data_IF_302242222283
#
_entry.id   IF_302242222283
#
_cell.length_a   1.000
_cell.length_b   1.000
_cell.length_c   1.000
_cell.angle_alpha   90.00
_cell.angle_beta   90.00
_cell.angle_gamma   90.00
#
_symmetry.space_group_name_H-M   'P 1'
#
loop_
_entity.id
_entity.type
_entity.pdbx_description
1 polymer ?
#
# COMPACT_ATOMS: atom_id res chain seq x y z
N UNK A 1 -0.03 38.40 -2.69
CA UNK A 1 0.70 39.51 -1.38
C UNK A 1 0.10 40.92 -1.21
N UNK A 2 -0.57 41.78 -2.16
CA UNK A 2 -1.04 42.19 -2.19
C UNK A 2 -2.07 43.01 -1.05
N UNK A 3 -3.01 41.90 -0.80
CA UNK A 3 -3.92 41.64 0.44
C UNK A 3 -4.02 41.57 1.81
N UNK A 4 -2.39 41.55 2.37
CA UNK A 4 -1.83 41.02 3.75
C UNK A 4 -1.22 42.82 4.07
N UNK A 5 -0.61 43.46 3.20
CA UNK A 5 -0.35 44.48 3.20
C UNK A 5 -1.11 45.58 3.71
N UNK A 6 -2.40 45.63 3.26
CA UNK A 6 -3.01 46.57 3.46
C UNK A 6 -3.87 46.26 5.21
N UNK A 7 -3.81 45.14 5.58
CA UNK A 7 -4.19 45.06 6.80
C UNK A 7 -3.14 45.05 8.26
N UNK A 8 -2.32 45.70 7.52
CA UNK A 8 -1.22 45.49 8.94
C UNK A 8 -0.71 44.05 9.62
N UNK A 9 -0.88 42.84 9.20
CA UNK A 9 -0.36 41.69 9.33
C UNK A 9 0.93 41.32 9.41
N UNK A 10 1.63 41.35 10.42
CA UNK A 10 2.95 40.85 10.64
C UNK A 10 3.00 39.50 9.73
N UNK A 11 4.38 39.10 8.95
CA UNK A 11 4.37 37.64 8.26
C UNK A 11 4.32 36.54 9.68
N UNK A 12 3.37 35.62 9.18
CA UNK A 12 4.22 34.37 10.13
C UNK A 12 6.05 34.08 10.45
N UNK A 13 6.42 34.07 11.72
CA UNK A 13 8.01 33.62 11.86
C UNK A 13 8.07 32.49 10.86
N UNK A 14 9.48 32.65 10.05
CA UNK A 14 10.14 31.62 9.79
C UNK A 14 10.85 30.86 10.37
N UNK A 15 10.28 29.81 10.78
CA UNK A 15 10.83 28.25 11.12
C UNK A 15 12.10 27.92 10.22
N UNK A 16 13.17 28.10 9.99
CA UNK A 16 14.65 27.66 9.40
C UNK A 16 14.87 26.21 9.91
N UNK A 17 13.66 25.25 9.61
CA UNK A 17 14.30 23.95 10.00
C UNK A 17 15.43 23.85 9.10
N UNK A 18 16.72 23.41 9.71
CA UNK A 18 17.74 22.61 9.49
C UNK A 18 17.87 22.48 8.34
N UNK A 19 19.34 22.54 6.98
CA UNK A 19 19.04 21.87 6.20
C UNK A 19 19.58 20.29 6.50
N UNK A 20 18.66 19.52 5.72
CA UNK A 20 19.18 18.05 6.26
C UNK A 20 19.92 17.48 4.56
N UNK A 21 20.99 17.27 4.23
CA UNK A 21 22.56 16.88 3.40
C UNK A 21 20.83 15.17 3.00
N UNK A 22 20.86 15.27 1.77
CA UNK A 22 19.88 13.57 1.36
C UNK A 22 21.37 12.60 1.51
N UNK A 23 21.64 12.03 2.46
CA UNK A 23 22.13 10.72 2.53
C UNK A 23 22.27 10.74 4.30
N UNK A 24 21.06 9.78 4.02
CA UNK A 24 21.32 9.14 6.26
C UNK A 24 19.99 8.77 6.47
N UNK A 25 19.12 8.00 5.90
CA UNK A 25 17.93 7.85 6.41
C UNK A 25 17.61 6.09 6.45
N UNK A 26 18.67 5.51 7.04
CA UNK A 26 18.61 4.43 7.60
C UNK A 26 19.44 4.30 9.17
N UNK A 27 18.72 3.94 9.62
CA UNK A 27 18.69 3.97 11.27
C UNK A 27 18.48 4.63 12.46
N UNK A 28 17.44 4.44 12.87
CA UNK A 28 17.29 5.30 14.45
C UNK A 28 15.74 4.78 15.00
N UNK A 29 15.78 3.20 15.28
CA UNK A 29 14.52 2.78 16.21
C UNK A 29 15.02 1.97 17.42
N UNK A 30 15.76 3.52 18.15
CA UNK A 30 15.94 3.11 19.87
C UNK A 30 14.79 3.78 20.39
N UNK A 31 14.33 2.59 21.17
CA UNK A 31 13.00 2.66 22.61
C UNK A 31 11.94 4.01 22.57
N UNK A 32 11.68 4.80 21.09
CA UNK A 32 10.58 5.94 21.32
C UNK A 32 9.43 5.69 20.21
N UNK A 33 9.56 4.09 19.86
CA UNK A 33 8.74 4.01 18.49
C UNK A 33 7.88 2.89 18.71
N UNK A 34 7.65 2.67 20.20
CA UNK A 34 6.56 1.07 20.00
C UNK A 34 5.12 1.59 20.29
N UNK A 35 4.66 3.19 20.22
CA UNK A 35 3.26 3.42 19.91
C UNK A 35 3.15 3.66 18.58
N UNK A 36 3.58 3.73 17.71
CA UNK A 36 3.11 4.14 16.33
C UNK A 36 2.57 3.40 15.75
N UNK A 37 0.97 2.95 15.49
CA UNK A 37 0.51 2.24 14.26
C UNK A 37 1.32 1.94 12.86
N UNK A 38 1.40 0.77 12.61
CA UNK A 38 2.01 0.41 11.05
C UNK A 38 1.27 1.53 10.20
N UNK A 39 -0.32 1.28 10.23
CA UNK A 39 -0.63 2.05 9.04
C UNK A 39 -0.42 3.77 8.87
N UNK A 40 0.07 4.42 9.80
CA UNK A 40 0.39 5.94 10.55
C UNK A 40 1.76 5.26 9.52
N UNK A 41 2.65 4.44 10.33
CA UNK A 41 4.14 4.61 9.24
C UNK A 41 3.88 4.76 7.75
N UNK A 42 3.23 3.78 7.34
CA UNK A 42 3.15 3.13 5.70
C UNK A 42 2.72 4.68 5.35
N UNK A 43 2.22 5.79 5.29
CA UNK A 43 1.49 6.60 5.21
C UNK A 43 2.73 8.04 5.22
N UNK A 44 3.60 7.86 6.71
CA UNK A 44 4.49 8.85 6.88
C UNK A 44 5.74 8.94 5.82
N UNK A 45 6.39 7.39 5.18
CA UNK A 45 7.39 7.45 4.52
C UNK A 45 7.17 7.69 2.98
N UNK A 46 8.51 8.18 2.52
CA UNK A 46 8.22 8.67 0.99
C UNK A 46 8.13 7.30 -0.10
N UNK A 47 7.58 7.92 -0.85
CA UNK A 47 7.11 6.61 -1.90
C UNK A 47 8.41 6.50 -2.64
N UNK A 48 9.16 5.59 -2.81
CA UNK A 48 10.23 5.46 -3.71
C UNK A 48 9.90 5.85 -5.54
N UNK A 49 8.67 5.81 -6.01
CA UNK A 49 8.38 5.94 -7.21
C UNK A 49 6.75 6.27 -6.86
N UNK A 50 6.82 7.13 -8.40
CA UNK A 50 5.27 7.58 -8.47
C UNK A 50 4.46 7.15 -9.63
N UNK A 51 4.42 6.10 -9.76
CA UNK A 51 3.92 5.60 -11.21
C UNK A 51 2.79 6.32 -11.76
N UNK A 52 2.30 6.90 -12.79
CA UNK A 52 0.86 7.59 -12.52
C UNK A 52 0.17 6.53 -13.15
N UNK A 53 -0.80 6.42 -13.12
CA UNK A 53 -2.50 5.70 -13.21
C UNK A 53 -2.99 6.62 -14.58
N UNK A 54 -3.34 6.32 -15.34
CA UNK A 54 -4.03 6.68 -16.60
C UNK A 54 -5.63 6.38 -16.44
N UNK A 55 -6.20 7.58 -17.48
CA UNK A 55 -7.92 7.34 -17.51
C UNK A 55 -7.91 8.13 -15.92
N UNK A 56 -7.64 9.05 -15.26
CA UNK A 56 -7.97 9.64 -13.66
C UNK A 56 -9.07 10.28 -14.22
N UNK A 57 -10.49 9.13 -13.49
CA UNK A 57 -12.00 10.02 -12.88
C UNK A 57 -11.82 10.79 -11.77
N UNK A 58 -13.01 11.94 -11.56
CA UNK A 58 -12.96 12.54 -10.48
C UNK A 58 -13.92 11.40 -9.28
N UNK A 59 -13.01 11.31 -8.20
CA UNK A 59 -13.71 10.45 -6.43
C UNK A 59 -14.88 11.12 -6.86
N UNK A 60 -15.62 9.89 -6.11
CA UNK A 60 -17.15 10.13 -5.49
C UNK A 60 -17.16 9.50 -4.38
N UNK A 61 -18.49 10.00 -4.00
CA UNK A 61 -19.01 9.18 -2.30
C UNK A 61 -20.37 9.04 -2.75
N UNK A 62 -21.03 7.85 -2.28
CA UNK A 62 -21.81 7.58 -2.69
C UNK A 62 -23.08 8.02 -1.91
N UNK A 63 -22.35 7.45 -0.38
CA UNK A 63 -23.09 7.31 0.92
C UNK A 63 -23.64 6.09 1.49
N UNK A 64 -24.61 6.24 2.23
CA UNK A 64 -25.25 7.57 2.62
C UNK A 64 -24.29 8.45 3.39
N UNK A 65 -25.23 9.47 3.26
CA UNK A 65 -24.53 10.85 3.41
C UNK A 65 -25.29 11.32 4.55
N UNK A 66 -24.92 11.88 6.31
CA UNK A 66 -25.55 11.99 6.93
C UNK A 66 -24.64 13.55 7.82
N UNK A 67 -25.28 13.98 8.56
CA UNK A 67 -24.64 15.65 9.20
C UNK A 67 -23.57 15.16 9.93
N UNK A 68 -22.49 15.95 10.51
CA UNK A 68 -21.47 15.25 11.80
C UNK A 68 -22.25 14.98 12.65
N UNK A 69 -23.54 15.01 13.44
CA UNK A 69 -23.86 14.80 14.28
C UNK A 69 -24.00 12.82 14.31
N UNK A 70 -24.23 12.79 13.43
CA UNK A 70 -25.00 10.99 13.29
C UNK A 70 -23.56 9.87 13.05
N UNK A 71 -22.60 10.99 12.00
CA UNK A 71 -21.50 9.97 11.74
C UNK A 71 -20.29 10.29 12.40
N UNK A 72 -20.36 10.60 14.07
CA UNK A 72 -19.17 11.36 14.32
C UNK A 72 -18.42 10.49 14.85
N UNK A 73 -17.26 10.26 14.77
CA UNK A 73 -15.86 9.77 15.20
C UNK A 73 -16.13 9.57 16.37
N UNK A 74 -15.82 8.54 17.73
CA UNK A 74 -15.77 8.94 18.71
C UNK A 74 -14.70 9.50 19.18
N UNK A 75 -14.31 9.66 20.53
CA UNK A 75 -13.38 11.05 20.82
C UNK A 75 -12.06 10.11 21.44
N UNK A 76 -12.05 8.66 21.60
CA UNK A 76 -11.16 8.26 21.93
C UNK A 76 -10.55 7.40 20.39
N UNK A 77 -11.41 7.84 18.93
CA UNK A 77 -10.62 7.38 18.14
C UNK A 77 -9.27 7.99 17.95
N UNK A 78 -8.28 6.43 17.30
CA UNK A 78 -7.02 6.96 16.91
C UNK A 78 -7.38 7.23 14.91
N UNK A 79 -6.74 8.40 15.10
CA UNK A 79 -6.44 8.67 13.49
C UNK A 79 -5.28 7.84 12.76
N UNK A 80 -5.62 7.03 11.97
CA UNK A 80 -4.40 5.82 11.06
C UNK A 80 -3.63 6.64 9.94
N UNK A 81 -4.85 7.42 9.11
CA UNK A 81 -4.74 8.07 7.59
C UNK A 81 -5.55 8.95 7.09
N UNK A 82 -5.09 9.89 6.45
CA UNK A 82 -5.60 10.63 6.39
C UNK A 82 -5.56 11.03 4.20
N UNK A 83 -6.66 10.64 3.48
CA UNK A 83 -6.24 10.97 1.75
C UNK A 83 -7.29 11.90 1.61
N UNK A 84 -6.74 12.88 0.79
CA UNK A 84 -7.61 13.76 0.09
C UNK A 84 -7.29 13.90 -1.49
N UNK A 85 -9.00 13.62 -1.91
CA UNK A 85 -9.31 13.51 -3.47
C UNK A 85 -10.00 14.93 -4.25
N UNK A 86 -10.25 14.70 -5.27
CA UNK A 86 -10.71 16.04 -6.03
C UNK A 86 -10.54 17.29 -4.98
N UNK A 87 -9.36 17.55 -5.04
CA UNK A 87 -9.17 18.86 -4.20
C UNK A 87 -9.71 19.31 -3.07
N UNK A 88 -9.59 18.60 -1.99
CA UNK A 88 -10.20 18.38 -1.03
C UNK A 88 -11.41 17.92 -0.88
N UNK A 89 -12.68 17.90 -2.00
CA UNK A 89 -13.34 18.24 -2.04
C UNK A 89 -14.09 16.41 -1.52
N UNK A 90 -13.33 15.66 -0.87
CA UNK A 90 -13.40 14.02 -0.57
C UNK A 90 -12.11 14.26 0.40
N UNK A 91 -12.40 13.51 1.42
CA UNK A 91 -11.91 13.51 2.55
C UNK A 91 -11.57 12.11 3.14
N UNK A 92 -10.78 11.20 2.48
CA UNK A 92 -11.45 9.78 3.44
C UNK A 92 -10.26 9.77 4.73
N UNK A 93 -10.91 9.62 6.36
CA UNK A 93 -10.49 9.45 7.38
C UNK A 93 -10.78 7.90 7.69
N UNK A 94 -9.28 7.87 7.94
CA UNK A 94 -9.37 6.01 8.17
C UNK A 94 -8.79 6.28 9.91
N UNK A 95 -9.35 5.48 10.48
CA UNK A 95 -9.35 5.35 12.41
C UNK A 95 -9.44 4.35 12.84
N UNK A 96 -8.78 3.86 13.73
CA UNK A 96 -9.39 2.87 15.02
C UNK A 96 -10.16 3.43 15.92
N UNK A 97 -11.14 2.91 16.01
CA UNK A 97 -12.37 3.22 17.38
C UNK A 97 -11.24 2.87 18.92
N UNK A 98 -10.94 3.31 19.64
CA UNK A 98 -11.01 3.06 20.91
C UNK A 98 -11.75 2.00 21.64
N UNK A 99 -13.16 2.17 21.30
CA UNK A 99 -14.34 1.15 22.12
C UNK A 99 -14.14 -0.09 22.29
N UNK A 100 -13.67 -0.39 20.33
CA UNK A 100 -14.14 -1.79 19.81
C UNK A 100 -12.58 -2.56 19.06
N UNK A 101 -11.18 -1.48 19.21
CA UNK A 101 -10.34 -1.55 18.23
C UNK A 101 -10.44 -1.63 17.44
N UNK A 102 -11.87 -1.82 16.35
CA UNK A 102 -11.76 -1.91 15.07
C UNK A 102 -11.79 -0.84 14.13
N UNK A 103 -11.47 -0.84 12.94
CA UNK A 103 -10.91 0.34 11.90
C UNK A 103 -11.99 0.57 11.16
N UNK A 104 -12.29 2.26 10.78
CA UNK A 104 -12.92 2.61 10.35
C UNK A 104 -12.35 3.40 8.90
N UNK A 105 -13.97 3.39 8.27
CA UNK A 105 -13.68 4.10 7.07
C UNK A 105 -14.41 5.41 6.81
N UNK A 106 -14.08 7.02 7.18
CA UNK A 106 -14.81 8.29 7.10
C UNK A 106 -14.62 9.10 5.79
N UNK A 107 -15.58 9.25 5.56
CA UNK A 107 -15.62 9.79 3.88
C UNK A 107 -16.40 11.24 4.54
N UNK A 108 -16.01 12.57 4.16
CA UNK A 108 -16.05 13.56 4.24
C UNK A 108 -16.26 14.36 2.77
N UNK A 109 -17.45 14.59 2.83
CA UNK A 109 -17.87 15.80 1.08
C UNK A 109 -18.26 16.93 1.19
N UNK A 110 -17.73 17.68 0.71
CA UNK A 110 -18.46 19.06 0.82
C UNK A 110 -19.44 19.24 -0.17
N UNK A 111 -21.10 19.53 -0.49
CA UNK A 111 -21.49 19.52 -0.78
C UNK A 111 -22.66 21.14 -0.71
N UNK A 112 -22.18 21.92 -1.64
CA UNK A 112 -22.68 23.19 -1.67
C UNK A 112 -22.48 23.94 0.06
N UNK A 113 -20.78 24.03 -0.09
CA UNK A 113 -20.03 24.32 1.00
C UNK A 113 -20.71 24.21 2.12
N UNK A 114 -21.53 23.16 2.57
CA UNK A 114 -21.58 22.34 3.99
C UNK A 114 -20.94 21.06 3.97
N UNK A 115 -20.48 20.11 5.01
CA UNK A 115 -19.53 19.28 5.31
C UNK A 115 -20.62 17.95 5.42
N UNK A 116 -20.46 17.07 4.53
CA UNK A 116 -21.28 15.48 4.51
C UNK A 116 -20.71 14.60 5.33
N UNK A 117 -20.71 13.90 5.90
CA UNK A 117 -20.16 12.88 6.18
C UNK A 117 -20.82 10.74 6.20
N UNK A 118 -20.28 10.22 5.56
CA UNK A 118 -20.19 8.80 5.54
C UNK A 118 -19.30 8.08 6.26
N UNK A 119 -19.88 6.95 7.25
CA UNK A 119 -18.70 5.83 8.12
C UNK A 119 -19.20 4.85 7.78
N UNK A 120 -18.78 4.11 7.49
CA UNK A 120 -18.41 2.47 7.47
C UNK A 120 -17.69 1.69 8.35
N UNK A 121 -17.58 0.62 8.99
CA UNK A 121 -16.89 -0.36 9.43
C UNK A 121 -15.88 -0.80 8.34
N UNK A 122 -14.57 -1.13 8.56
CA UNK A 122 -13.74 -2.15 7.38
C UNK A 122 -14.49 -3.47 6.99
N UNK A 123 -15.18 -4.05 8.27
CA UNK A 123 -16.03 -5.04 8.28
C UNK A 123 -17.00 -5.43 7.46
N UNK A 124 -17.87 -4.14 6.96
CA UNK A 124 -18.87 -3.72 6.23
C UNK A 124 -18.37 -3.89 4.79
N UNK A 125 -17.51 -3.29 4.70
CA UNK A 125 -17.47 -2.85 3.40
C UNK A 125 -16.57 -4.39 2.20
N UNK A 126 -16.80 -4.13 1.06
CA UNK A 126 -15.89 -4.62 0.22
C UNK A 126 -15.37 -3.78 -0.88
N UNK A 127 -14.07 -4.69 -1.37
CA UNK A 127 -13.25 -3.46 -2.06
C UNK A 127 -13.21 -3.92 -3.53
N UNK A 128 -13.00 -3.23 -4.27
CA UNK A 128 -12.60 -3.94 -5.94
C UNK A 128 -11.81 -2.60 -6.50
N UNK A 129 -10.92 -3.26 -7.03
CA UNK A 129 -9.74 -2.30 -8.38
C UNK A 129 -10.62 -2.13 -9.61
N UNK A 130 -11.15 -0.80 -10.21
CA UNK A 130 -11.65 -0.52 -11.54
C UNK A 130 -10.50 0.32 -11.69
N UNK A 131 -9.92 0.44 -12.88
CA UNK A 131 -8.56 1.18 -13.28
C UNK A 131 -7.45 1.83 -12.44
N UNK A 132 -7.97 2.99 -12.40
CA UNK A 132 -7.21 4.32 -11.31
C UNK A 132 -8.24 4.34 -10.19
N UNK A 133 -9.04 3.72 -9.86
CA UNK A 133 -9.57 3.94 -8.90
C UNK A 133 -9.82 2.66 -7.92
N UNK A 134 -10.27 2.35 -6.49
CA UNK A 134 -10.91 1.74 -5.83
C UNK A 134 -12.21 1.99 -5.40
N UNK A 135 -12.78 1.06 -6.01
CA UNK A 135 -14.53 1.04 -5.18
C UNK A 135 -14.78 -0.09 -3.92
N UNK A 136 -15.46 1.35 -3.16
CA UNK A 136 -15.84 0.38 -1.84
C UNK A 136 -17.04 -0.02 -2.10
N UNK A 137 -17.68 -0.91 -1.65
CA UNK A 137 -19.23 -1.82 -1.60
C UNK A 137 -20.06 -2.23 -0.48
N UNK A 138 -20.95 -2.00 -0.21
CA UNK A 138 -21.29 -1.44 1.20
C UNK A 138 -22.68 -2.81 0.79
N UNK A 139 -23.24 -3.31 1.69
CA UNK A 139 -24.71 -3.86 1.50
C UNK A 139 -25.65 -2.88 1.96
N UNK A 140 -26.67 -2.50 1.45
CA UNK A 140 -28.19 -1.76 1.53
C UNK A 140 -29.17 -2.41 2.23
N UNK A 141 -29.54 -2.61 3.64
CA UNK A 141 -30.73 -3.20 3.88
C UNK A 141 -32.15 -2.70 3.56
N UNK A 142 -32.27 -1.77 2.96
CA UNK A 142 -33.64 -0.92 2.41
C UNK A 142 -33.60 -1.40 1.37
N UNK A 143 -32.49 -1.63 0.80
CA UNK A 143 -32.50 -2.74 -0.95
C UNK A 143 -32.11 -3.54 -1.45
N UNK A 144 -31.84 -4.17 -0.02
CA UNK A 144 -31.56 -5.90 -0.37
C UNK A 144 -30.54 -6.31 -1.53
N UNK A 145 -29.31 -5.25 -1.65
CA UNK A 145 -28.22 -5.47 -2.92
C UNK A 145 -27.07 -4.33 -2.36
N UNK A 146 -26.21 -5.22 -3.01
CA UNK A 146 -24.92 -4.33 -3.05
C UNK A 146 -24.93 -2.88 -3.59
N UNK A 147 -24.06 -2.03 -2.86
CA UNK A 147 -24.45 -0.73 -3.56
C UNK A 147 -22.82 -0.08 -3.25
N UNK A 148 -22.23 0.72 -4.29
CA UNK A 148 -21.55 1.52 -4.03
C UNK A 148 -21.23 2.56 -3.04
N UNK A 149 -20.35 2.31 -2.27
CA UNK A 149 -20.65 3.20 -1.03
C UNK A 149 -19.47 4.76 -2.08
N UNK A 150 -18.32 4.33 -2.55
CA UNK A 150 -16.86 5.21 -2.45
C UNK A 150 -16.39 4.45 -3.79
N UNK A 151 -16.15 5.72 -4.91
CA UNK A 151 -14.76 5.16 -5.99
C UNK A 151 -13.84 6.27 -5.74
N UNK A 152 -12.58 5.94 -5.16
CA UNK A 152 -11.80 6.60 -5.03
C UNK A 152 -10.44 6.85 -5.85
N UNK A 153 -10.33 7.34 -6.41
CA UNK A 153 -9.52 7.51 -7.42
C UNK A 153 -8.06 8.31 -7.61
N UNK A 154 -7.05 7.28 -8.22
CA UNK A 154 -5.62 7.57 -7.50
C UNK A 154 -4.85 8.09 -8.20
N UNK A 155 -3.75 8.97 -8.10
CA UNK A 155 -3.09 9.64 -9.04
C UNK A 155 -1.73 8.13 -8.75
N UNK A 156 -1.22 7.66 -8.53
CA UNK A 156 -0.27 6.61 -8.44
C UNK A 156 -0.82 5.29 -8.04
N UNK A 157 -0.20 4.24 -9.18
CA UNK A 157 -0.23 3.04 -8.27
C UNK A 157 -0.20 2.52 -7.16
N UNK A 158 1.15 3.32 -6.62
CA UNK A 158 1.92 2.55 -5.13
C UNK A 158 0.85 3.44 -4.58
N UNK A 159 0.25 4.46 -4.51
CA UNK A 159 -1.01 4.72 -3.31
C UNK A 159 -2.07 3.84 -3.58
N UNK A 160 -2.35 3.58 -4.34
CA UNK A 160 -3.95 2.73 -4.84
C UNK A 160 -3.64 1.41 -4.24
N UNK A 161 -2.32 1.01 -4.77
CA UNK A 161 -1.76 -0.52 -3.58
C UNK A 161 -1.38 0.05 -2.34
N UNK A 162 -1.42 0.73 -1.51
CA UNK A 162 -1.10 0.57 -0.28
C UNK A 162 -2.45 0.98 0.46
N UNK A 163 -3.57 1.57 -0.59
CA UNK A 163 -4.73 1.55 0.03
C UNK A 163 -5.30 0.84 0.44
N UNK A 164 -4.91 -0.12 -0.63
CA UNK A 164 -6.13 -1.48 -0.92
C UNK A 164 -5.19 -2.36 0.20
N UNK A 165 -4.12 -2.67 0.22
CA UNK A 165 -3.55 -3.46 1.32
C UNK A 165 -3.73 -3.15 2.43
N UNK A 166 -3.60 -1.42 2.74
CA UNK A 166 -4.38 -1.46 4.14
C UNK A 166 -5.67 -2.02 4.59
N UNK A 167 -6.49 -1.58 3.54
CA UNK A 167 -7.99 -1.92 4.08
C UNK A 167 -8.24 -3.67 4.05
N UNK A 168 -7.52 -4.26 3.13
CA UNK A 168 -7.38 -6.05 3.27
C UNK A 168 -6.55 -6.09 4.55
N UNK A 169 -5.48 -5.34 5.03
CA UNK A 169 -5.33 -6.19 6.26
C UNK A 169 -5.73 -5.63 7.43
N UNK A 170 -6.91 -4.42 7.44
CA UNK A 170 -7.72 -3.98 8.88
C UNK A 170 -8.86 -5.42 8.38
N UNK A 171 -9.71 -5.66 7.40
CA UNK A 171 -10.79 -5.88 7.19
C UNK A 171 -10.33 -8.29 8.03
N UNK A 172 -9.55 -8.56 7.21
CA UNK A 172 -8.62 -10.00 7.68
C UNK A 172 -8.82 -9.92 9.25
N UNK A 173 -8.29 -8.88 9.77
CA UNK A 173 -7.60 -8.99 11.40
C UNK A 173 -8.53 -8.16 12.19
N UNK A 174 -10.02 -8.34 11.48
CA UNK A 174 -11.40 -7.41 12.42
C UNK A 174 -11.97 -8.50 12.97
N UNK A 175 -12.17 -8.75 14.19
CA UNK A 175 -13.27 -8.90 14.89
C UNK A 175 -14.97 -9.46 14.45
N UNK A 176 -15.18 -8.09 14.20
CA UNK A 176 -16.74 -8.22 13.39
C UNK A 176 -16.72 -8.82 11.94
N UNK A 177 -15.39 -9.19 11.45
CA UNK A 177 -15.61 -9.81 10.03
C UNK A 177 -15.79 -11.22 9.87
N UNK A 178 -16.82 -11.95 9.54
CA UNK A 178 -17.61 -12.98 9.68
C UNK A 178 -16.71 -13.81 8.15
N UNK A 179 -16.51 -13.06 7.46
CA UNK A 179 -15.68 -13.63 6.29
C UNK A 179 -15.29 -12.60 5.43
N UNK A 180 -14.08 -13.26 4.72
CA UNK A 180 -13.22 -12.16 3.75
C UNK A 180 -13.77 -12.74 2.27
N UNK A 181 -14.62 -11.71 1.22
CA UNK A 181 -14.93 -12.49 0.21
C UNK A 181 -13.88 -12.60 -0.64
N UNK A 182 -13.81 -13.22 -1.54
CA UNK A 182 -12.16 -13.95 -2.27
C UNK A 182 -12.06 -12.83 -3.56
N UNK A 183 -12.83 -12.20 -3.74
CA UNK A 183 -12.81 -10.88 -4.58
C UNK A 183 -12.08 -9.68 -4.03
N UNK A 184 -11.99 -9.19 -2.79
CA UNK A 184 -11.38 -8.68 -1.60
C UNK A 184 -10.08 -9.23 -1.26
N UNK A 185 -9.59 -10.32 -2.16
CA UNK A 185 -8.51 -10.98 -1.88
C UNK A 185 -7.26 -10.62 -2.78
N UNK A 186 -7.72 -10.31 -4.03
CA UNK A 186 -7.21 -10.16 -5.13
C UNK A 186 -7.07 -8.61 -5.89
N UNK A 187 -5.93 -7.86 -5.79
CA UNK A 187 -6.19 -7.28 -6.57
C UNK A 187 -6.16 -6.60 -7.86
N UNK A 188 -7.66 -6.67 -8.54
CA UNK A 188 -7.76 -6.76 -10.13
C UNK A 188 -6.71 -5.77 -10.47
N UNK A 189 -6.47 -5.93 -11.82
CA UNK A 189 -5.57 -5.04 -12.63
C UNK A 189 -4.32 -5.91 -12.40
N UNK A 190 -3.90 -6.29 -11.59
CA UNK A 190 -2.36 -6.88 -11.58
C UNK A 190 -2.49 -8.43 -12.41
N UNK A 191 -1.05 -9.06 -12.69
CA UNK A 191 -0.99 -10.32 -12.65
C UNK A 191 -0.01 -11.10 -11.89
N UNK A 192 0.06 -12.14 -11.66
CA UNK A 192 1.03 -12.73 -10.62
C UNK A 192 2.14 -13.35 -11.93
N UNK A 193 3.78 -12.92 -11.58
CA UNK A 193 4.83 -13.50 -12.25
C UNK A 193 5.14 -14.67 -11.04
N UNK A 194 4.64 -14.76 -10.07
CA UNK A 194 5.85 -15.51 -9.68
C UNK A 194 5.26 -16.23 -8.22
N UNK A 195 4.84 -17.01 -7.63
CA UNK A 195 4.98 -17.62 -5.90
C UNK A 195 5.88 -18.80 -5.51
N UNK A 196 6.03 -18.08 -4.19
CA UNK A 196 6.90 -19.02 -3.60
C UNK A 196 6.41 -18.81 -2.12
N UNK A 197 7.07 -20.15 -0.97
CA UNK A 197 7.18 -20.16 0.24
C UNK A 197 8.61 -19.87 1.08
N UNK A 198 8.93 -18.90 1.57
CA UNK A 198 9.45 -17.80 2.07
C UNK A 198 9.52 -18.21 3.99
N UNK A 199 10.32 -17.93 4.29
CA UNK A 199 10.63 -17.87 5.64
C UNK A 199 11.18 -16.71 5.82
N UNK A 200 10.42 -15.77 6.73
CA UNK A 200 10.41 -13.91 6.54
C UNK A 200 10.34 -13.92 8.63
N UNK A 201 10.83 -13.12 8.89
CA UNK A 201 10.53 -13.04 10.60
C UNK A 201 10.45 -14.20 11.29
N UNK A 202 10.87 -15.20 11.19
CA UNK A 202 10.72 -16.57 11.88
C UNK A 202 9.49 -17.43 11.46
N UNK A 203 8.72 -16.30 10.66
CA UNK A 203 7.34 -17.36 9.96
C UNK A 203 7.36 -17.85 8.70
N UNK A 204 6.09 -18.56 8.23
CA UNK A 204 5.97 -18.99 6.67
C UNK A 204 5.37 -17.68 5.81
N UNK A 205 5.81 -17.35 5.24
CA UNK A 205 5.18 -16.55 3.78
C UNK A 205 4.96 -17.22 2.67
N UNK A 206 3.51 -16.39 2.07
CA UNK A 206 3.86 -16.73 0.33
C UNK A 206 4.34 -15.37 0.10
N UNK A 207 5.50 -15.29 -0.64
CA UNK A 207 6.06 -13.97 -1.58
C UNK A 207 5.65 -14.59 -2.73
N UNK A 208 4.67 -13.33 -3.05
CA UNK A 208 4.45 -13.38 -4.61
C UNK A 208 5.16 -12.07 -5.32
N UNK A 209 5.49 -12.34 -6.63
CA UNK A 209 5.68 -10.76 -7.88
C UNK A 209 4.11 -10.87 -8.14
N UNK A 210 4.05 -9.24 -8.53
CA UNK A 210 2.97 -9.12 -9.22
C UNK A 210 3.20 -7.90 -10.27
N UNK A 211 3.02 -7.84 -11.36
CA UNK A 211 3.09 -7.08 -12.04
C UNK A 211 1.80 -6.23 -12.53
N UNK A 212 1.11 -5.00 -12.62
CA UNK A 212 0.33 -4.18 -12.76
C UNK A 212 0.45 -4.07 -14.79
N UNK A 213 -1.10 -4.20 -14.78
CA UNK A 213 -1.18 -4.73 -16.51
C UNK A 213 -0.90 -3.23 -16.87
N UNK A 214 -1.36 -2.00 -17.09
CA UNK A 214 -1.01 -0.81 -17.20
C UNK A 214 -0.21 0.01 -17.15
N UNK A 215 0.76 -0.03 -15.96
CA UNK A 215 2.04 0.55 -15.69
C UNK A 215 2.84 -0.34 -15.87
N UNK A 216 2.78 -1.79 -15.84
CA UNK A 216 4.11 -2.70 -15.89
C UNK A 216 4.46 -2.27 -14.84
N UNK A 217 4.12 -1.79 -13.85
CA UNK A 217 5.05 -1.40 -12.17
C UNK A 217 5.20 -3.06 -11.81
N UNK A 218 6.11 -3.39 -11.26
CA UNK A 218 6.51 -4.59 -10.41
C UNK A 218 6.12 -4.33 -8.95
N UNK A 219 5.76 -5.04 -7.87
CA UNK A 219 6.05 -5.39 -6.93
C UNK A 219 5.96 -6.34 -5.82
N UNK A 220 6.77 -6.66 -5.18
CA UNK A 220 6.83 -8.30 -4.19
C UNK A 220 5.46 -7.69 -3.06
N UNK A 221 5.45 -8.95 -2.65
CA UNK A 221 3.98 -8.85 -1.83
C UNK A 221 4.18 -10.18 -1.05
N UNK A 222 4.41 -10.45 0.51
CA UNK A 222 4.69 -11.07 1.16
C UNK A 222 3.18 -11.48 1.76
N UNK A 223 2.51 -12.38 2.06
CA UNK A 223 1.54 -12.48 2.66
C UNK A 223 1.63 -13.80 3.83
N UNK A 224 0.50 -13.91 4.82
CA UNK A 224 0.55 -15.24 5.41
C UNK A 224 0.15 -16.23 4.77
N UNK A 225 0.91 -17.33 5.30
CA UNK A 225 0.67 -18.14 3.90
C UNK A 225 -0.54 -19.30 4.49
N UNK A 226 -0.57 -19.67 5.38
CA UNK A 226 -1.36 -20.09 6.07
C UNK A 226 -2.59 -20.51 7.62
N UNK A 227 -3.34 -20.68 7.77
CA UNK A 227 -4.43 -20.21 9.07
C UNK A 227 -5.38 -19.18 8.75
N UNK A 228 -5.84 -18.93 10.04
CA UNK A 228 -7.21 -17.77 9.84
C UNK A 228 -7.05 -16.73 9.01
N UNK A 229 -5.72 -16.25 8.68
CA UNK A 229 -5.07 -14.89 7.91
C UNK A 229 -4.37 -15.14 6.58
N UNK A 230 -5.05 -16.07 6.04
CA UNK A 230 -4.07 -16.80 4.79
C UNK A 230 -4.55 -15.48 3.70
N UNK A 231 -3.25 -15.18 2.80
CA UNK A 231 -3.47 -13.96 2.56
C UNK A 231 -3.62 -12.78 2.71
N UNK A 232 -3.60 -12.77 4.15
CA UNK A 232 -3.44 -11.06 4.80
C UNK A 232 -2.27 -10.75 4.64
N UNK A 233 -2.19 -9.71 3.98
CA UNK A 233 -0.61 -8.62 3.89
C UNK A 233 0.36 -8.50 4.81
N UNK A 234 1.31 -9.01 4.85
CA UNK A 234 2.36 -8.56 5.69
C UNK A 234 3.53 -7.46 5.22
N UNK A 235 3.75 -7.47 4.42
CA UNK A 235 4.42 -6.51 3.49
C UNK A 235 3.93 -6.08 2.00
N UNK A 236 4.15 -5.02 1.02
CA UNK A 236 4.68 -5.15 0.15
C UNK A 236 5.99 -4.08 -0.46
N UNK A 237 6.76 -4.31 -1.38
CA UNK A 237 7.50 -3.19 -1.84
C UNK A 237 7.46 -3.24 -3.31
N UNK A 238 7.93 -1.76 -3.74
CA UNK A 238 7.95 -1.54 -5.37
C UNK A 238 9.46 -1.46 -5.83
N UNK A 239 9.04 -2.81 -6.83
CA UNK A 239 10.23 -2.43 -7.65
C UNK A 239 10.48 -1.18 -8.40
N UNK A 240 11.53 -0.42 -8.46
CA UNK A 240 11.99 1.03 -8.78
C UNK A 240 13.18 1.44 -9.70
N UNK A 241 13.84 2.18 -9.66
CA UNK A 241 15.04 2.36 -10.05
C UNK A 241 15.86 1.77 -10.37
N UNK A 242 15.85 1.09 -8.76
CA UNK A 242 16.71 0.06 -8.44
C UNK A 242 17.52 -1.33 -8.92
N UNK A 243 15.88 -1.39 -9.54
CA UNK A 243 16.49 -2.82 -10.40
C UNK A 243 17.49 -2.66 -11.81
N UNK A 244 17.52 -1.41 -11.93
CA UNK A 244 18.40 -0.92 -13.01
C UNK A 244 20.21 -1.66 -12.63
N UNK A 245 20.36 -1.65 -11.74
CA UNK A 245 22.09 -2.04 -11.26
C UNK A 245 22.13 -3.60 -10.97
N UNK A 246 22.41 -4.44 -12.12
CA UNK A 246 22.64 -5.40 -11.52
C UNK A 246 23.05 -6.59 -10.30
N UNK A 247 23.53 -5.44 -9.48
CA UNK A 247 24.00 -5.28 -8.30
C UNK A 247 22.65 -5.32 -7.23
N UNK A 248 21.68 -5.04 -7.77
CA UNK A 248 20.45 -4.77 -6.57
C UNK A 248 20.19 -6.02 -6.31
N UNK A 249 19.99 -7.39 -6.97
CA UNK A 249 19.63 -8.35 -6.59
C UNK A 249 20.99 -9.34 -6.83
N UNK A 250 20.63 -10.22 -5.78
CA UNK A 250 22.29 -11.14 -5.52
C UNK A 250 21.91 -12.36 -4.92
N UNK A 251 21.64 -13.53 -5.61
CA UNK A 251 21.28 -14.74 -4.86
C UNK A 251 22.90 -15.03 -4.14
N UNK A 252 22.29 -15.27 -2.82
CA UNK A 252 23.83 -15.43 -1.59
C UNK A 252 24.31 -16.76 -1.21
N UNK A 253 23.22 -17.62 -1.13
CA UNK A 253 23.28 -19.28 -1.18
C UNK A 253 22.12 -19.73 -1.93
N UNK A 254 22.38 -20.93 -1.21
CA UNK A 254 20.84 -21.91 -2.43
C UNK A 254 19.62 -21.38 -2.21
N UNK A 255 19.40 -21.13 -1.03
CA UNK A 255 17.72 -20.29 -0.69
C UNK A 255 17.62 -19.20 -0.19
N UNK A 256 18.66 -17.89 -0.28
CA UNK A 256 18.45 -16.96 -0.08
C UNK A 256 19.03 -15.96 -1.02
N UNK A 257 17.95 -15.06 -1.47
CA UNK A 257 18.51 -13.71 -2.31
C UNK A 257 18.34 -12.55 -1.67
N UNK A 258 19.28 -11.71 -2.18
CA UNK A 258 19.31 -10.64 -1.36
C UNK A 258 18.85 -9.66 -2.07
N UNK A 259 18.19 -8.40 -1.74
CA UNK A 259 17.77 -7.01 -2.18
C UNK A 259 18.12 -5.78 -1.80
N UNK A 260 19.58 -5.19 -2.59
CA UNK A 260 19.87 -3.65 -2.15
C UNK A 260 18.46 -2.48 -2.49
N UNK A 261 18.08 -1.81 -1.69
CA UNK A 261 18.00 -0.62 -1.74
C UNK A 261 15.72 -0.69 -2.17
N UNK A 262 15.39 -1.59 -1.24
CA UNK A 262 14.33 -1.61 -1.03
C UNK A 262 13.13 -1.57 0.14
N UNK A 263 12.33 -1.10 -0.28
CA UNK A 263 11.51 0.01 0.88
C UNK A 263 10.26 -0.98 1.02
N UNK A 264 10.31 -1.48 2.61
CA UNK A 264 8.99 -2.00 2.67
C UNK A 264 8.02 -1.27 3.28
N UNK A 265 7.15 -1.86 2.95
CA UNK A 265 5.39 -0.82 3.69
C UNK A 265 4.66 -2.52 4.34
N UNK A 266 5.23 -2.22 5.61
CA UNK A 266 4.77 -3.90 6.79
C UNK A 266 3.08 -2.79 7.28
N UNK A 267 2.17 -4.25 7.06
CA UNK A 267 0.79 -4.27 7.41
C UNK A 267 0.77 -5.01 8.86
N UNK A 268 1.71 -5.36 9.68
CA UNK A 268 1.61 -5.93 11.16
C UNK A 268 2.57 -5.41 12.16
N UNK A 269 2.24 -5.17 13.18
CA UNK A 269 2.76 -4.59 14.31
C UNK A 269 3.89 -5.13 14.37
N UNK A 270 3.91 -6.42 14.59
CA UNK A 270 4.67 -7.70 15.66
C UNK A 270 6.23 -7.63 14.31
N UNK A 271 5.49 -7.85 13.03
CA UNK A 271 6.95 -7.90 12.29
C UNK A 271 8.03 -7.04 11.80
N UNK A 272 9.21 -7.55 12.43
CA UNK A 272 10.58 -6.82 12.44
C UNK A 272 11.35 -7.12 11.37
N UNK A 273 11.40 -6.00 10.30
CA UNK A 273 12.16 -6.27 9.37
C UNK A 273 13.76 -6.39 9.23
N UNK A 274 13.99 -6.03 10.60
CA UNK A 274 15.66 -5.50 11.11
C UNK A 274 16.23 -7.42 10.78
N UNK A 275 15.52 -8.34 11.02
CA UNK A 275 15.56 -9.88 11.20
C UNK A 275 16.55 -9.96 9.68
N UNK A 276 15.47 -9.76 8.64
CA UNK A 276 16.12 -9.46 7.33
C UNK A 276 17.01 -8.50 6.85
N UNK A 277 17.93 -7.90 7.45
CA UNK A 277 18.65 -6.96 7.16
C UNK A 277 19.90 -6.90 8.04
N UNK A 278 20.23 -8.03 8.69
CA UNK A 278 21.35 -8.20 10.09
C UNK A 278 22.56 -8.39 9.09
N UNK A 279 22.43 -8.28 7.86
CA UNK A 279 23.98 -8.51 6.63
C UNK A 279 24.70 -6.67 7.08
N UNK A 280 26.18 -6.65 7.16
CA UNK A 280 26.71 -5.63 7.10
C UNK A 280 26.59 -4.46 5.95
N UNK A 281 25.52 -4.84 5.05
CA UNK A 281 25.04 -3.68 4.10
C UNK A 281 23.88 -3.38 4.26
N UNK A 282 23.20 -3.89 5.48
CA UNK A 282 21.99 -3.33 5.66
C UNK A 282 20.84 -3.59 4.26
N UNK A 283 20.83 -4.73 3.41
CA UNK A 283 20.27 -5.46 2.25
C UNK A 283 19.14 -6.44 2.95
N UNK A 284 18.34 -6.14 2.08
CA UNK A 284 16.98 -6.93 2.35
C UNK A 284 17.12 -8.82 2.19
N UNK A 285 17.64 -9.08 3.02
CA UNK A 285 17.39 -10.58 2.32
C UNK A 285 15.82 -11.55 2.45
N UNK A 286 15.57 -12.53 1.56
CA UNK A 286 14.84 -13.52 1.51
C UNK A 286 15.32 -15.13 1.46
N UNK A 287 14.69 -15.50 2.72
CA UNK A 287 14.85 -17.28 2.74
C UNK A 287 13.79 -17.78 1.87
N UNK A 288 14.13 -18.18 0.97
CA UNK A 288 13.09 -19.55 0.35
C UNK A 288 13.24 -20.37 1.05
N UNK A 289 11.90 -21.37 0.89
CA UNK A 289 11.83 -22.71 1.53
C UNK A 289 12.79 -24.02 0.30
N UNK A 290 13.25 -23.53 -1.04
CA UNK A 290 13.27 -24.21 -1.82
C UNK A 290 14.52 -23.85 -3.17
N UNK A 291 15.21 -24.18 -3.20
CA UNK A 291 16.52 -24.00 -3.74
C UNK A 291 16.01 -23.29 -5.71
N UNK A 292 14.90 -24.23 -5.75
CA UNK A 292 14.32 -24.01 -7.26
C UNK A 292 13.66 -22.82 -7.23
N UNK A 293 12.91 -22.59 -6.39
CA UNK A 293 12.37 -20.90 -5.73
C UNK A 293 13.34 -20.07 -6.33
N UNK A 294 14.48 -19.88 -5.33
CA UNK A 294 15.19 -18.38 -5.41
C UNK A 294 16.12 -18.88 -6.75
N UNK A 295 16.41 -19.81 -7.26
CA UNK A 295 16.66 -19.72 -8.68
C UNK A 295 15.88 -18.81 -9.56
N UNK A 296 14.64 -19.25 -9.72
CA UNK A 296 13.47 -19.01 -10.79
C UNK A 296 13.02 -17.30 -9.91
N UNK A 297 13.12 -17.08 -9.03
CA UNK A 297 12.98 -15.61 -8.55
C UNK A 297 14.23 -14.56 -9.23
N UNK A 298 15.45 -14.99 -8.89
CA UNK A 298 16.25 -14.31 -9.61
C UNK A 298 16.04 -14.31 -11.10
N UNK A 299 15.99 -15.03 -11.83
CA UNK A 299 15.86 -15.73 -13.15
C UNK A 299 14.62 -14.74 -13.71
N UNK A 300 13.47 -14.26 -12.81
CA UNK A 300 12.60 -13.16 -13.34
C UNK A 300 12.82 -12.25 -13.24
N UNK A 301 13.55 -11.48 -12.71
CA UNK A 301 14.50 -10.13 -13.08
C UNK A 301 16.17 -10.27 -13.98
N UNK A 302 16.01 -11.13 -14.25
CA UNK A 302 17.68 -10.98 -15.35
C UNK A 302 16.94 -10.56 -16.44
N UNK A 303 18.17 -9.95 -17.24
CA UNK A 303 17.45 -9.48 -18.52
C UNK A 303 17.03 -10.52 -19.10
N UNK A 304 16.40 -10.60 -19.93
CA UNK A 304 16.07 -11.53 -21.23
C UNK A 304 16.93 -11.55 -22.13
N UNK A 305 17.90 -12.70 -22.23
CA UNK A 305 19.16 -12.90 -23.15
C UNK A 305 17.85 -12.22 -24.84
N UNK A 306 17.93 -11.31 -25.51
CA UNK A 306 17.39 -10.78 -26.63
C UNK A 306 18.20 -12.31 -26.94
N UNK A 307 17.25 -12.70 -27.94
CA UNK A 307 16.94 -13.74 -28.86
C UNK A 307 17.75 -13.43 -30.17
N UNK A 308 19.17 -13.42 -30.53
CA UNK A 308 19.94 -13.04 -31.42
C UNK A 308 19.76 -14.49 -32.29
N UNK A 309 18.61 -14.66 -32.94
CA UNK A 309 18.16 -15.51 -33.75
C UNK A 309 17.27 -14.98 -35.05
N UNK A 310 17.53 -13.82 -35.29
CA UNK A 310 16.98 -13.55 -36.59
C UNK A 310 18.17 -12.86 -37.17
N UNK A 311 19.43 -13.52 -37.39
CA UNK A 311 20.79 -13.03 -38.32
C UNK A 311 21.04 -14.09 -38.87
N UNK A 312 20.60 -14.98 -39.36
CA UNK A 312 21.66 -15.42 -40.72
C UNK A 312 20.22 -16.40 -41.65
N UNK A 313 20.12 -15.49 -42.29
CA UNK A 313 19.33 -16.24 -43.73
C UNK A 313 19.56 -15.04 -44.69
N UNK A 314 20.14 -14.58 -45.03
CA UNK A 314 20.33 -13.71 -46.21
C UNK A 314 22.15 -14.01 -47.10
N UNK A 315 22.52 -15.33 -47.41
CA UNK A 315 23.60 -15.24 -48.18
C UNK A 315 23.34 -16.34 -48.70
N UNK A 316 23.49 -16.57 -50.25
CA UNK A 316 23.26 -17.61 -51.40
C UNK A 316 21.72 -17.79 -51.53
N UNK A 317 21.34 -17.42 -52.54
CA UNK A 317 21.85 -17.38 -53.89
C UNK A 317 20.95 -16.09 -55.19
#
# INVERSE_FOLDING_TARGET
MQLREARGIPPPPIRLNSTIRPDSVLDDDSGIATNIHWAEKIFSLPLPSRTPLKHQQSSKAYGPHAPWSQARMPSDARILFIRSFNERQITLIVYQSGRDRCPYFLLRTFHMGTPWFSLRGAHELCVERNGSSLQFWRWSSSEQCPKIWANLCFMTWEELVLVYCCFLSFKTRNSLTVQVANEDLTLWGERKLFQARIVDDGFMHSLIVYEDYMTKGIRLHAAVWDGDLRQCPVWTAFITHQSASPKWIKRVSKTRVRLAGIQLYVFCQEYRQQNQRINRAGAFEIRFVSEEAAKRFKELFSPALIDESTATESTQT
#
